data_IF_831364190371
#
_entry.id   IF_831364190371
#
_cell.length_a   1.000
_cell.length_b   1.000
_cell.length_c   1.000
_cell.angle_alpha   90.00
_cell.angle_beta   90.00
_cell.angle_gamma   90.00
#
_symmetry.space_group_name_H-M   'P 1'
#
loop_
_entity.id
_entity.type
_entity.pdbx_description
1 polymer ?
#
# COMPACT_ATOMS: atom_id res chain seq x y z
N UNK A 1 -3.65 16.17 25.43
CA UNK A 1 -3.24 14.97 24.74
C UNK A 1 -4.23 14.81 23.50
N UNK A 2 -4.33 15.13 22.36
CA UNK A 2 -5.25 14.83 21.50
C UNK A 2 -5.34 13.39 21.01
N UNK A 3 -6.50 12.30 20.83
CA UNK A 3 -6.47 10.71 20.69
C UNK A 3 -6.82 11.04 19.38
N UNK A 4 -6.41 9.84 18.97
CA UNK A 4 -7.32 9.26 17.24
C UNK A 4 -6.67 8.53 16.68
N UNK A 5 -7.50 7.85 15.84
CA UNK A 5 -7.37 6.33 15.49
C UNK A 5 -8.01 6.67 14.06
N UNK A 6 -6.70 6.41 12.88
CA UNK A 6 -6.90 6.74 11.60
C UNK A 6 -5.91 5.46 11.38
N UNK A 7 -6.86 4.59 10.17
CA UNK A 7 -6.22 3.48 9.63
C UNK A 7 -5.76 3.93 8.18
N UNK A 8 -5.08 3.18 7.30
CA UNK A 8 -4.65 3.53 5.77
C UNK A 8 -4.23 2.65 5.33
N UNK A 9 -4.35 2.27 4.23
CA UNK A 9 -4.10 1.34 2.96
C UNK A 9 -3.52 1.99 2.13
N UNK A 10 -2.36 2.48 2.17
CA UNK A 10 -1.70 2.44 0.88
C UNK A 10 -1.07 1.80 -0.16
N UNK A 11 -1.10 1.94 -1.55
CA UNK A 11 -0.54 1.76 -2.69
C UNK A 11 0.00 2.73 -3.80
N UNK A 12 1.48 1.88 -4.04
CA UNK A 12 2.15 2.79 -5.23
C UNK A 12 2.88 1.70 -5.63
N UNK A 13 3.05 2.26 -7.50
CA UNK A 13 3.92 1.37 -8.24
C UNK A 13 5.57 2.07 -8.21
N UNK A 14 6.82 0.90 -8.53
CA UNK A 14 7.62 1.02 -9.02
C UNK A 14 7.78 1.66 -10.53
N UNK A 15 8.32 2.81 -10.52
CA UNK A 15 8.45 3.15 -11.98
C UNK A 15 8.86 1.82 -13.17
N UNK A 16 8.25 2.22 -14.27
CA UNK A 16 8.58 1.00 -15.61
C UNK A 16 10.01 0.47 -15.36
N UNK A 17 11.09 1.41 -15.25
CA UNK A 17 12.22 1.14 -15.20
C UNK A 17 13.28 0.51 -14.30
N UNK A 18 12.29 0.38 -13.06
CA UNK A 18 12.60 0.04 -11.70
C UNK A 18 11.76 -1.15 -11.17
N UNK A 19 10.97 -1.56 -12.11
CA UNK A 19 10.42 -2.98 -11.91
C UNK A 19 11.30 -4.42 -11.66
N UNK A 20 11.07 -5.03 -10.68
CA UNK A 20 11.63 -6.59 -10.67
C UNK A 20 10.98 -7.81 -11.25
N UNK A 21 10.07 -7.49 -12.18
CA UNK A 21 9.28 -8.49 -12.97
C UNK A 21 10.37 -9.75 -13.59
N UNK A 22 11.53 -9.08 -13.69
CA UNK A 22 12.64 -9.84 -14.62
C UNK A 22 13.79 -10.04 -13.81
N UNK A 23 13.47 -10.38 -12.19
CA UNK A 23 14.56 -9.89 -11.26
C UNK A 23 14.59 -11.36 -10.50
N UNK A 24 15.93 -12.08 -11.43
CA UNK A 24 16.08 -13.41 -10.77
C UNK A 24 15.89 -13.46 -9.35
N UNK A 25 16.25 -12.24 -8.48
CA UNK A 25 16.64 -12.35 -6.85
C UNK A 25 15.60 -11.73 -6.07
N UNK A 26 13.96 -11.54 -6.86
CA UNK A 26 12.93 -10.76 -6.31
C UNK A 26 12.63 -11.20 -5.30
N UNK A 27 12.12 -12.10 -4.82
CA UNK A 27 11.82 -12.45 -3.29
C UNK A 27 13.03 -11.47 -2.08
N UNK A 28 14.09 -12.05 -2.48
CA UNK A 28 15.12 -10.97 -1.25
C UNK A 28 14.81 -9.60 -1.72
N UNK A 29 15.20 -9.04 -3.01
CA UNK A 29 14.82 -7.59 -3.22
C UNK A 29 13.44 -6.95 -2.60
N UNK A 30 11.79 -7.71 -2.94
CA UNK A 30 11.09 -7.53 -2.22
C UNK A 30 11.08 -7.33 -0.64
N UNK A 31 11.69 -8.27 0.03
CA UNK A 31 11.93 -8.48 1.36
C UNK A 31 12.74 -7.16 1.98
N UNK A 32 13.74 -6.87 0.64
CA UNK A 32 14.66 -5.67 1.62
C UNK A 32 14.04 -4.21 1.43
N UNK A 33 13.10 -4.27 0.14
CA UNK A 33 12.19 -2.96 -0.22
C UNK A 33 11.39 -2.43 0.63
N UNK A 34 10.36 -3.44 1.43
CA UNK A 34 9.10 -3.89 2.47
C UNK A 34 9.91 -3.66 3.48
N UNK A 35 11.08 -4.07 4.27
CA UNK A 35 11.92 -3.37 5.48
C UNK A 35 12.53 -1.91 5.33
N UNK A 36 12.31 -1.22 4.15
CA UNK A 36 12.56 0.32 3.77
C UNK A 36 11.68 0.55 3.85
N UNK A 37 10.59 0.49 3.31
CA UNK A 37 9.72 1.39 3.97
C UNK A 37 8.99 1.19 4.93
N UNK A 38 8.82 0.19 5.68
CA UNK A 38 8.46 -0.36 7.11
C UNK A 38 9.32 0.92 8.03
N UNK A 39 10.62 0.78 7.70
CA UNK A 39 11.81 1.37 8.47
C UNK A 39 11.33 3.09 8.21
N UNK A 40 11.06 3.68 7.55
CA UNK A 40 11.15 4.99 6.53
C UNK A 40 9.75 5.58 7.71
N UNK A 41 8.49 4.64 7.61
CA UNK A 41 7.11 4.88 7.92
C UNK A 41 7.66 5.02 9.14
N UNK A 42 7.76 4.30 10.23
CA UNK A 42 8.40 4.01 11.71
C UNK A 42 9.11 5.56 11.83
N UNK A 43 9.86 5.41 11.18
CA UNK A 43 10.93 6.66 11.26
C UNK A 43 10.17 8.33 11.14
N UNK A 44 8.85 8.65 10.48
CA UNK A 44 7.79 9.61 10.31
C UNK A 44 6.78 9.29 11.34
N UNK A 45 6.67 8.75 12.49
CA UNK A 45 5.96 8.62 13.58
C UNK A 45 4.26 7.48 13.14
N UNK A 46 4.50 6.67 11.95
CA UNK A 46 3.25 5.64 11.53
C UNK A 46 3.69 4.99 12.13
N UNK A 47 2.68 3.88 12.94
CA UNK A 47 2.29 2.37 13.21
C UNK A 47 2.14 1.92 11.92
N UNK A 48 3.28 0.82 11.57
CA UNK A 48 2.77 -0.03 10.11
C UNK A 48 2.76 -1.27 10.77
N UNK A 49 1.58 -1.86 10.11
CA UNK A 49 0.97 -3.18 10.47
C UNK A 49 1.11 -4.31 9.73
N UNK A 50 1.01 -3.31 8.38
CA UNK A 50 1.78 -4.45 7.13
C UNK A 50 2.32 -3.76 6.00
N UNK A 51 3.21 -4.47 5.64
CA UNK A 51 4.03 -4.13 4.42
C UNK A 51 4.35 -5.05 3.39
N UNK A 52 3.67 -5.11 2.37
CA UNK A 52 3.62 -6.64 1.25
C UNK A 52 3.51 -5.95 -0.09
N UNK A 53 3.50 -6.57 -1.34
CA UNK A 53 3.65 -6.07 -2.52
C UNK A 53 3.76 -7.41 -3.67
N UNK A 54 4.35 -6.78 -4.72
CA UNK A 54 4.66 -7.27 -5.79
C UNK A 54 6.19 -6.97 -6.18
N UNK A 55 6.81 -7.08 -7.50
CA UNK A 55 7.50 -7.01 -8.55
C UNK A 55 7.65 -5.90 -8.83
N UNK A 56 6.21 -4.90 -9.16
CA UNK A 56 5.43 -4.07 -9.95
C UNK A 56 5.11 -2.48 -8.80
N UNK A 57 4.89 -3.27 -7.68
CA UNK A 57 4.22 -2.10 -6.54
C UNK A 57 4.12 -2.77 -5.41
N UNK A 58 3.91 -1.92 -4.08
CA UNK A 58 3.75 -2.24 -2.66
C UNK A 58 2.65 -1.75 -2.22
N UNK A 59 2.11 -2.35 -1.44
CA UNK A 59 1.10 -1.69 0.06
C UNK A 59 1.32 -1.97 0.98
N UNK A 60 1.20 -0.66 1.29
CA UNK A 60 1.31 -0.32 3.15
C UNK A 60 0.05 0.18 3.63
N UNK A 61 -0.28 -0.83 4.72
CA UNK A 61 -1.33 -0.76 6.05
C UNK A 61 -0.57 0.05 7.14
N UNK A 62 -0.82 1.31 7.43
CA UNK A 62 -0.32 2.00 8.61
C UNK A 62 -1.62 3.00 9.08
N UNK A 63 -1.25 3.64 10.57
CA UNK A 63 -1.60 4.56 11.18
C UNK A 63 -0.62 5.86 11.20
N UNK A 64 -1.45 7.21 10.28
CA UNK A 64 -0.42 8.16 10.47
C UNK A 64 -0.99 9.21 11.33
N UNK A 65 0.04 9.84 11.99
CA UNK A 65 -0.10 11.34 12.82
C UNK A 65 -1.12 11.84 11.70
N UNK A 66 -2.27 12.74 12.49
CA UNK A 66 -3.16 13.74 11.92
C UNK A 66 -2.52 14.87 11.64
N UNK A 67 -0.83 15.20 12.05
CA UNK A 67 -0.40 16.50 12.46
C UNK A 67 0.84 16.41 10.58
N UNK A 68 0.49 15.17 9.81
CA UNK A 68 1.50 14.85 9.18
C UNK A 68 0.31 14.38 7.67
N UNK A 69 0.29 15.15 6.56
CA UNK A 69 -0.18 14.97 5.56
C UNK A 69 -0.01 14.08 4.52
N UNK A 70 -1.41 13.02 4.47
CA UNK A 70 -0.49 11.98 3.86
C UNK A 70 0.31 11.79 2.69
N UNK A 71 0.06 12.86 1.71
CA UNK A 71 0.55 13.49 0.56
C UNK A 71 2.22 13.54 0.58
N UNK A 72 2.35 13.99 1.95
CA UNK A 72 3.94 14.67 2.38
C UNK A 72 4.34 13.23 3.12
N UNK A 73 3.28 12.50 3.86
CA UNK A 73 4.21 11.35 4.56
C UNK A 73 4.67 10.17 3.18
N UNK A 74 3.84 9.69 2.40
CA UNK A 74 3.90 9.01 1.05
C UNK A 74 5.01 9.18 0.81
N UNK A 75 5.02 10.86 -0.04
CA UNK A 75 6.04 11.38 -0.79
C UNK A 75 7.63 11.12 0.22
N UNK A 76 7.69 11.33 1.50
CA UNK A 76 8.80 10.91 2.21
C UNK A 76 9.69 9.58 2.83
N UNK A 77 8.22 8.56 2.50
CA UNK A 77 8.85 7.18 2.43
C UNK A 77 9.38 6.99 1.16
N UNK A 78 8.65 7.36 0.31
CA UNK A 78 8.99 6.84 -1.14
C UNK A 78 10.71 7.51 -1.67
N UNK A 79 10.73 8.84 -1.18
CA UNK A 79 12.01 9.24 -1.79
C UNK A 79 12.79 9.20 -0.73
N UNK A 80 12.85 8.50 0.54
CA UNK A 80 13.46 7.68 1.57
C UNK A 80 14.16 6.45 1.46
N UNK A 81 13.19 5.91 0.66
CA UNK A 81 13.64 4.47 0.05
C UNK A 81 14.78 4.81 -1.14
N UNK A 82 14.15 5.02 -2.10
CA UNK A 82 14.60 5.48 -2.91
C UNK A 82 16.20 6.30 -2.93
N UNK A 83 16.26 6.64 -2.04
CA UNK A 83 17.69 7.41 -1.96
C UNK A 83 18.70 6.72 -1.40
N UNK A 84 18.00 5.78 -0.39
CA UNK A 84 18.83 4.27 0.38
C UNK A 84 19.26 3.86 -0.65
N UNK A 85 18.22 2.89 -1.63
CA UNK A 85 18.55 1.84 -2.63
C UNK A 85 19.74 2.46 -3.78
N UNK A 86 19.27 3.72 -4.14
CA UNK A 86 20.11 4.31 -5.04
C UNK A 86 21.68 4.82 -4.23
N UNK A 87 21.70 5.04 -3.24
CA UNK A 87 22.83 5.68 -2.65
C UNK A 87 24.10 3.99 -2.07
N UNK A 88 23.31 3.08 -2.38
CA UNK A 88 24.17 1.76 -1.68
C UNK A 88 24.50 0.92 -2.62
N UNK A 89 23.40 1.48 -3.72
CA UNK A 89 23.23 0.04 -5.06
C UNK A 89 22.85 -1.06 -4.91
N UNK A 90 21.62 -1.20 -4.31
CA UNK A 90 21.13 -2.29 -3.53
C UNK A 90 20.16 -2.86 -4.85
N UNK A 91 19.81 -2.16 -6.08
CA UNK A 91 19.66 -2.64 -7.53
C UNK A 91 20.45 -2.56 -8.50
N UNK A 92 20.45 -3.37 -9.44
CA UNK A 92 21.63 -2.95 -10.92
C UNK A 92 21.28 -2.13 -11.54
N UNK A 93 19.81 -0.82 -11.19
CA UNK A 93 19.62 -0.38 -12.13
C UNK A 93 19.57 1.14 -10.90
N UNK A 94 19.04 2.24 -11.70
CA UNK A 94 18.68 3.57 -10.62
C UNK A 94 16.90 3.19 -10.53
N UNK A 95 16.75 3.19 -8.93
CA UNK A 95 15.54 2.94 -8.69
C UNK A 95 14.46 4.04 -8.48
N UNK A 96 13.39 4.19 -8.93
CA UNK A 96 12.19 5.58 -8.91
C UNK A 96 10.97 4.71 -8.55
N UNK A 97 10.25 5.62 -8.09
CA UNK A 97 8.92 5.20 -7.58
C UNK A 97 8.00 5.88 -9.09
N UNK A 98 6.91 5.46 -9.28
CA UNK A 98 5.83 6.23 -9.86
C UNK A 98 5.04 7.31 -8.77
N UNK A 99 4.91 8.47 -9.47
CA UNK A 99 4.53 9.56 -8.58
C UNK A 99 3.19 9.49 -7.87
N UNK A 100 1.96 8.97 -8.59
CA UNK A 100 1.23 8.99 -7.85
C UNK A 100 1.15 7.80 -7.12
N UNK A 101 0.00 7.70 -5.93
CA UNK A 101 -0.19 6.74 -5.38
C UNK A 101 -1.82 6.59 -4.68
N UNK A 102 -2.37 5.43 -4.90
CA UNK A 102 -4.05 5.18 -3.36
C UNK A 102 -3.84 5.28 -2.54
N UNK A 103 -4.49 5.75 -2.26
CA UNK A 103 -4.94 5.92 -0.58
C UNK A 103 -6.52 5.24 -0.33
N UNK A 104 -6.75 4.23 0.66
CA UNK A 104 -7.90 3.76 1.21
C UNK A 104 -8.30 4.06 3.23
N UNK A 105 -8.95 4.60 3.65
CA UNK A 105 -9.46 5.05 4.73
C UNK A 105 -9.80 4.04 4.99
N UNK A 106 -9.31 2.58 6.26
CA UNK A 106 -10.45 1.75 6.57
C UNK A 106 -10.41 1.65 7.95
N UNK A 107 -11.50 1.08 8.02
CA UNK A 107 -12.22 0.37 9.72
C UNK A 107 -11.53 -0.13 10.61
N UNK A 108 -11.58 -0.19 11.68
CA UNK A 108 -10.67 -0.71 12.86
C UNK A 108 -10.43 -2.29 12.55
N UNK A 109 -12.11 -2.28 12.40
CA UNK A 109 -12.88 -4.14 12.83
C UNK A 109 -11.84 -4.43 11.31
N UNK A 110 -11.72 -3.95 10.29
CA UNK A 110 -11.27 -4.74 8.82
C UNK A 110 -9.64 -4.88 8.97
N UNK A 111 -9.35 -4.36 10.05
CA UNK A 111 -7.77 -4.20 9.85
C UNK A 111 -7.19 -5.51 10.00
N UNK A 112 -7.30 -6.08 10.64
CA UNK A 112 -7.18 -7.92 10.64
C UNK A 112 -7.28 -8.50 9.30
N UNK A 113 -8.11 -8.48 8.79
CA UNK A 113 -8.22 -9.46 7.50
C UNK A 113 -7.05 -8.01 6.20
N UNK A 114 -7.30 -7.30 6.10
CA UNK A 114 -6.20 -6.35 5.20
C UNK A 114 -4.86 -5.99 5.69
N UNK A 115 -4.59 -6.76 6.88
CA UNK A 115 -2.78 -6.89 7.17
C UNK A 115 -2.61 -8.15 6.79
N UNK A 116 -3.19 -9.56 7.01
CA UNK A 116 -3.11 -10.59 6.19
C UNK A 116 -3.26 -10.27 4.37
N UNK A 117 -4.34 -9.76 3.92
CA UNK A 117 -4.91 -9.67 2.45
C UNK A 117 -2.73 -8.98 1.97
N UNK A 118 -2.27 -7.90 2.94
CA UNK A 118 -1.16 -7.51 2.10
C UNK A 118 0.21 -8.24 2.78
N UNK A 119 0.40 -9.18 3.85
CA UNK A 119 1.07 -9.96 3.97
C UNK A 119 1.30 -11.07 3.11
N UNK A 120 0.06 -11.59 2.20
CA UNK A 120 0.13 -12.68 1.40
C UNK A 120 -0.36 -12.19 0.00
N UNK A 121 0.60 -10.78 -0.45
CA UNK A 121 0.16 -10.02 -1.46
C UNK A 121 0.84 -11.14 -2.44
N UNK A 122 1.88 -11.35 -2.73
CA UNK A 122 2.85 -12.05 -3.72
C UNK A 122 2.08 -13.16 -4.26
N UNK A 123 1.22 -14.23 -3.36
CA UNK A 123 0.81 -15.24 -3.59
C UNK A 123 -0.34 -14.56 -4.62
N UNK A 124 -1.66 -13.67 -3.51
CA UNK A 124 -2.42 -13.43 -4.16
C UNK A 124 -2.71 -12.97 -5.31
N UNK A 125 -1.42 -11.92 -5.94
CA UNK A 125 -1.52 -11.71 -7.07
C UNK A 125 -1.18 -12.85 -8.21
N UNK A 126 -0.55 -14.23 -7.96
CA UNK A 126 -0.56 -15.45 -8.60
C UNK A 126 -1.45 -16.33 -8.70
N UNK A 127 -2.31 -16.18 -8.37
CA UNK A 127 -3.20 -16.63 -7.91
C UNK A 127 -4.52 -15.88 -8.65
N UNK A 128 -4.25 -14.71 -9.03
CA UNK A 128 -5.10 -13.74 -9.99
C UNK A 128 -6.35 -13.28 -8.42
N UNK A 129 -6.10 -13.27 -7.36
CA UNK A 129 -7.05 -12.97 -6.20
C UNK A 129 -6.79 -11.51 -5.82
N UNK A 130 -7.24 -10.34 -6.34
CA UNK A 130 -6.99 -9.12 -6.33
C UNK A 130 -7.98 -8.25 -5.73
N UNK A 131 -8.14 -7.05 -4.92
CA UNK A 131 -9.56 -6.55 -4.92
C UNK A 131 -8.96 -5.18 -5.31
N UNK A 132 -10.02 -4.62 -6.70
CA UNK A 132 -9.24 -3.96 -7.37
C UNK A 132 -9.14 -2.92 -6.90
N UNK A 133 -10.11 -2.24 -5.46
CA UNK A 133 -9.59 -1.26 -5.25
C UNK A 133 -8.51 -0.81 -4.24
N UNK A 134 -8.28 -1.91 -3.95
CA UNK A 134 -6.36 -1.89 -3.07
C UNK A 134 -5.44 -1.75 -4.03
N UNK A 135 -5.73 -2.28 -5.27
CA UNK A 135 -4.55 -2.08 -6.15
C UNK A 135 -4.58 -0.84 -7.32
N UNK A 136 -5.64 -0.11 -7.02
CA UNK A 136 -5.87 1.41 -7.56
C UNK A 136 -4.89 2.50 -6.95
N UNK A 137 -3.58 2.88 -7.79
CA UNK A 137 -2.53 3.60 -7.45
C UNK A 137 -2.79 4.91 -8.35
N UNK A 138 -3.72 5.17 -9.59
CA UNK A 138 -4.26 6.29 -9.99
C UNK A 138 -5.85 6.43 -10.32
N UNK A 139 -6.16 7.36 -10.44
CA UNK A 139 -8.17 7.71 -11.00
C UNK A 139 -8.26 8.87 -10.33
N UNK A 140 -9.51 9.36 -10.78
CA UNK A 140 -9.65 10.43 -10.87
C UNK A 140 -10.33 11.04 -9.70
N UNK A 141 -9.88 12.28 -8.92
CA UNK A 141 -10.34 12.79 -7.79
C UNK A 141 -11.96 12.90 -7.39
N UNK A 142 -12.33 11.92 -6.93
CA UNK A 142 -13.96 12.55 -6.78
C UNK A 142 -14.38 13.73 -6.77
N UNK A 143 -14.68 14.66 -7.73
CA UNK A 143 -15.11 16.11 -7.45
C UNK A 143 -16.35 15.69 -6.99
N UNK A 144 -16.74 15.54 -5.79
CA UNK A 144 -18.24 15.95 -5.13
C UNK A 144 -18.84 17.23 -5.17
N UNK A 145 -19.46 17.43 -6.32
CA UNK A 145 -20.27 18.71 -5.84
C UNK A 145 -21.80 18.53 -5.64
N UNK A 146 -22.33 17.34 -5.66
CA UNK A 146 -23.29 17.14 -4.68
C UNK A 146 -23.17 15.64 -3.98
N UNK A 147 -23.32 16.14 -2.43
CA UNK A 147 -23.88 14.30 -2.11
C UNK A 147 -24.74 13.84 -2.36
N UNK A 148 -25.22 12.83 -3.66
CA UNK A 148 -26.17 12.15 -4.39
C UNK A 148 -26.53 10.78 -2.84
N UNK A 149 -27.73 10.62 -2.41
CA UNK A 149 -27.77 8.86 -1.59
C UNK A 149 -26.71 8.03 -2.62
N UNK A 150 -26.85 7.68 -3.97
CA UNK A 150 -26.39 7.01 -4.58
C UNK A 150 -24.51 7.32 -4.50
N UNK A 151 -23.70 8.46 -3.42
CA UNK A 151 -22.50 8.43 -3.54
C UNK A 151 -22.60 7.51 -1.52
N UNK A 152 -23.02 7.24 -1.35
CA UNK A 152 -23.69 6.17 -0.14
C UNK A 152 -24.02 4.85 -0.47
N UNK A 153 -23.95 4.65 -1.91
CA UNK A 153 -24.11 3.46 -2.56
C UNK A 153 -23.14 2.61 -3.22
N UNK A 154 -21.88 3.69 -3.61
CA UNK A 154 -20.20 2.99 -3.41
C UNK A 154 -20.13 1.94 -3.55
N UNK A 155 -19.29 1.35 -4.60
CA UNK A 155 -18.13 -0.09 -4.00
C UNK A 155 -17.76 -0.35 -3.15
N UNK A 156 -17.99 0.49 -1.41
CA UNK A 156 -17.39 0.40 -0.41
C UNK A 156 -17.67 -0.64 -0.12
N UNK A 157 -19.15 -1.34 0.21
CA UNK A 157 -19.11 -2.41 0.64
C UNK A 157 -18.96 -3.72 -0.22
N UNK A 158 -18.36 -3.62 -1.56
CA UNK A 158 -18.48 -4.92 -1.98
C UNK A 158 -16.88 -5.17 -2.04
N UNK A 159 -15.78 -4.37 -2.00
CA UNK A 159 -14.14 -4.37 -1.63
C UNK A 159 -14.47 -5.34 -0.02
N UNK A 160 -14.86 -4.44 0.92
CA UNK A 160 -15.18 -5.25 2.10
C UNK A 160 -15.89 -6.48 2.11
N UNK A 161 -16.53 -6.76 1.47
CA UNK A 161 -16.94 -8.55 1.33
C UNK A 161 -16.23 -9.38 0.74
N UNK A 162 -15.28 -8.80 -0.61
CA UNK A 162 -14.32 -9.36 -0.80
C UNK A 162 -13.08 -9.79 -0.30
N UNK A 163 -13.04 -8.83 0.93
CA UNK A 163 -11.74 -8.82 1.65
C UNK A 163 -11.55 -9.66 2.77
N UNK A 164 -13.52 -9.82 2.97
CA UNK A 164 -13.68 -11.05 4.24
C UNK A 164 -13.89 -12.11 3.68
N UNK A 165 -14.34 -12.64 2.07
CA UNK A 165 -14.82 -13.50 1.57
C UNK A 165 -13.17 -14.01 1.32
N UNK A 166 -12.34 -13.65 1.07
CA UNK A 166 -10.86 -13.48 0.88
C UNK A 166 -9.96 -13.82 2.13
N UNK A 167 -10.06 -13.71 3.22
CA UNK A 167 -9.78 -13.96 4.05
C UNK A 167 -10.17 -15.42 4.94
N UNK A 168 -11.94 -15.62 4.78
CA UNK A 168 -12.06 -16.67 4.99
C UNK A 168 -11.29 -18.11 3.87
N UNK A 169 -10.79 -17.86 2.89
CA UNK A 169 -10.26 -18.82 2.26
C UNK A 169 -9.09 -18.92 2.72
N UNK A 170 -7.81 -18.00 3.19
CA UNK A 170 -6.68 -17.85 3.47
C UNK A 170 -6.49 -18.96 4.69
N UNK A 171 -7.85 -19.26 5.07
CA UNK A 171 -7.37 -19.95 7.00
C UNK A 171 -8.17 -21.50 6.77
N UNK A 172 -8.66 -22.02 5.61
CA UNK A 172 -8.90 -23.21 5.79
C UNK A 172 -8.36 -24.13 4.81
#
# INVERSE_FOLDING_TARGET
MSYWQLYYHFVWAMHRQSSLTEDAALPVRLTTINDLVRTRAQRLGATVFAVGGTATHIHLVASVPPRLALSTFVGQVKSGVSRHINHHGLLPHHFHWQETYGAVSVERQHLPHLVTYVDHQARLHAEGKTIAMLETVEGDTQEVLAVTQDYFAIDSDVWRAELLALDAQLFT
#
